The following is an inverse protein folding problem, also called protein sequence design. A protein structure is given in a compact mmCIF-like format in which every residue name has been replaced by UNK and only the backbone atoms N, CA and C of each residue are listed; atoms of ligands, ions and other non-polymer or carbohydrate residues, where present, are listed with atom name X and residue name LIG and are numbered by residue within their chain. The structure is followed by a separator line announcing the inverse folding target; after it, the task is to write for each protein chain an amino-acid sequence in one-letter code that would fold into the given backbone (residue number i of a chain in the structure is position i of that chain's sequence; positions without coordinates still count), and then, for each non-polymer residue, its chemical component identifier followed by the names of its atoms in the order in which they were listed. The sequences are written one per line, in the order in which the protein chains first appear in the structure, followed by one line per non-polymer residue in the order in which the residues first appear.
data_IF_581023037474
#
_entry.id   IF_581023037474
#
_cell.length_a   1.000
_cell.length_b   1.000
_cell.length_c   1.000
_cell.angle_alpha   90.00
_cell.angle_beta   90.00
_cell.angle_gamma   90.00
#
_symmetry.space_group_name_H-M   'P 1'
#
loop_
_entity.id
_entity.type
_entity.pdbx_description
1 polymer ?
#
# COMPACT_ATOMS: atom_id res chain seq x y z
N UNK A 1 6.36 -0.59 27.65
CA UNK A 1 7.29 0.09 26.32
C UNK A 1 5.67 0.11 25.19
N UNK A 2 6.10 1.60 24.80
CA UNK A 2 5.11 1.24 23.57
C UNK A 2 5.57 1.01 22.22
N UNK A 3 4.53 0.21 21.80
CA UNK A 3 4.42 -0.53 20.44
C UNK A 3 5.06 0.30 19.37
N UNK A 4 4.75 1.65 19.41
CA UNK A 4 5.28 2.79 18.63
C UNK A 4 6.67 3.01 18.40
N UNK A 5 7.23 2.87 19.89
CA UNK A 5 8.82 2.84 19.42
C UNK A 5 9.31 1.93 19.53
N UNK A 6 8.84 0.73 18.88
CA UNK A 6 9.66 -0.50 18.00
C UNK A 6 9.27 -0.50 16.88
N UNK A 7 7.90 0.14 16.19
CA UNK A 7 7.69 0.27 14.83
C UNK A 7 8.32 1.09 14.23
N UNK A 8 8.21 2.44 14.63
CA UNK A 8 8.72 3.71 13.87
C UNK A 8 10.41 4.04 13.94
N UNK A 9 10.91 4.37 12.63
CA UNK A 9 12.13 4.95 12.88
C UNK A 9 11.94 6.07 11.89
N UNK A 10 13.58 6.29 11.72
CA UNK A 10 13.57 7.88 10.99
C UNK A 10 13.70 7.92 9.84
N UNK A 11 13.03 8.29 8.53
CA UNK A 11 13.60 8.49 7.12
C UNK A 11 13.17 9.52 6.80
N UNK A 12 12.99 9.73 5.37
CA UNK A 12 12.91 10.73 4.32
C UNK A 12 12.57 10.19 2.95
N UNK A 13 11.82 11.04 2.14
CA UNK A 13 12.03 11.04 0.97
C UNK A 13 11.56 12.18 0.19
N UNK A 14 12.43 12.60 -1.28
CA UNK A 14 11.93 13.59 -2.02
C UNK A 14 11.14 13.44 -3.31
N UNK A 15 10.59 13.72 -3.77
CA UNK A 15 10.01 13.19 -5.20
C UNK A 15 9.81 14.63 -5.76
N UNK A 16 10.31 15.21 -7.08
CA UNK A 16 9.88 16.00 -7.90
C UNK A 16 9.25 15.36 -9.23
N UNK A 17 7.68 16.18 -8.74
CA UNK A 17 6.69 16.63 -9.92
C UNK A 17 6.88 17.51 -10.93
N UNK A 18 6.29 16.91 -12.42
CA UNK A 18 6.11 18.17 -13.08
C UNK A 18 4.83 17.62 -13.95
N UNK A 19 4.26 18.72 -14.25
CA UNK A 19 2.98 18.80 -15.09
C UNK A 19 3.30 19.09 -16.56
N UNK A 20 4.61 19.60 -16.70
CA UNK A 20 5.03 20.11 -18.01
C UNK A 20 5.52 18.75 -19.44
N UNK A 21 5.11 19.08 -20.48
CA UNK A 21 5.21 17.86 -21.27
C UNK A 21 6.66 17.64 -21.57
N UNK A 22 7.14 18.90 -21.82
CA UNK A 22 8.95 18.37 -21.61
C UNK A 22 9.70 17.89 -20.77
N UNK A 23 9.02 17.25 -19.93
CA UNK A 23 9.58 16.55 -19.01
C UNK A 23 9.68 15.12 -18.63
N UNK A 24 8.57 14.88 -19.87
CA UNK A 24 8.20 13.58 -19.30
C UNK A 24 9.26 12.55 -20.19
N UNK A 25 10.19 13.16 -21.00
CA UNK A 25 11.26 12.29 -21.79
C UNK A 25 12.59 11.99 -20.24
N UNK A 26 12.27 12.64 -19.24
CA UNK A 26 13.15 12.51 -18.30
C UNK A 26 12.85 11.94 -17.49
N UNK A 27 11.68 12.06 -17.18
CA UNK A 27 10.99 11.29 -16.07
C UNK A 27 10.62 9.98 -16.28
N UNK A 28 10.95 9.37 -14.51
CA UNK A 28 10.78 7.95 -14.00
C UNK A 28 9.49 7.19 -14.32
N UNK A 29 8.30 8.13 -14.09
CA UNK A 29 7.22 7.81 -13.26
C UNK A 29 6.23 8.79 -14.24
N UNK A 30 4.94 8.22 -14.57
CA UNK A 30 3.87 8.92 -14.77
C UNK A 30 2.71 8.76 -13.74
N UNK A 31 2.31 9.44 -13.12
CA UNK A 31 1.16 9.52 -12.02
C UNK A 31 -0.21 9.51 -12.72
N UNK A 32 -1.22 8.02 -13.13
CA UNK A 32 -1.99 7.67 -13.51
C UNK A 32 -3.43 8.26 -12.81
N UNK A 33 -3.51 7.80 -11.74
CA UNK A 33 -4.80 8.06 -10.56
C UNK A 33 -4.23 7.94 -9.05
N UNK A 34 -4.81 8.67 -8.29
CA UNK A 34 -4.76 8.93 -7.13
C UNK A 34 -6.52 8.77 -6.73
N UNK A 35 -6.50 7.60 -5.40
CA UNK A 35 -8.07 7.44 -5.04
C UNK A 35 -7.39 7.86 -3.46
N UNK A 36 -8.26 8.71 -2.43
CA UNK A 36 -8.60 9.04 -1.13
C UNK A 36 -9.77 8.47 -0.61
N UNK A 37 -9.69 7.85 0.19
CA UNK A 37 -10.58 7.32 1.18
C UNK A 37 -10.45 8.07 2.36
N UNK A 38 -11.39 8.47 2.90
CA UNK A 38 -11.53 9.02 4.63
C UNK A 38 -12.41 8.54 5.45
N UNK A 39 -12.40 7.75 6.51
CA UNK A 39 -12.99 7.16 7.12
C UNK A 39 -13.49 7.92 8.79
N UNK A 40 -12.57 9.14 9.16
CA UNK A 40 -13.31 10.01 10.19
C UNK A 40 -14.05 10.47 10.36
N UNK A 41 -15.34 10.63 9.95
CA UNK A 41 -16.62 10.24 10.16
C UNK A 41 -17.06 9.04 11.40
N UNK A 42 -16.16 7.77 11.35
CA UNK A 42 -16.64 6.81 12.39
C UNK A 42 -15.47 6.78 13.31
N UNK A 43 -15.99 7.28 14.70
CA UNK A 43 -15.52 7.33 15.68
C UNK A 43 -14.63 6.22 15.86
N UNK A 44 -14.81 5.03 15.99
CA UNK A 44 -13.72 3.88 15.75
C UNK A 44 -12.53 3.83 14.84
N UNK A 45 -12.95 4.89 13.34
CA UNK A 45 -11.70 4.64 12.77
C UNK A 45 -11.17 6.29 13.00
N UNK A 46 -11.74 7.40 13.63
CA UNK A 46 -11.17 8.50 14.32
C UNK A 46 -9.99 8.22 15.51
N UNK A 47 -10.71 7.54 16.40
CA UNK A 47 -9.92 7.10 17.35
C UNK A 47 -8.68 5.80 17.38
N UNK A 48 -8.41 5.53 15.75
CA UNK A 48 -7.99 4.21 15.57
C UNK A 48 -6.37 4.48 15.65
N UNK A 49 -5.81 5.96 15.44
CA UNK A 49 -4.53 6.53 15.39
C UNK A 49 -4.65 7.93 16.16
N UNK A 50 -4.00 8.07 17.39
CA UNK A 50 -4.28 9.65 18.23
C UNK A 50 -2.53 9.25 18.38
N UNK A 51 -2.27 10.92 18.19
CA UNK A 51 -1.63 11.28 19.05
C UNK A 51 -1.54 12.53 20.29
N UNK A 52 -1.38 11.64 21.12
CA UNK A 52 -1.80 12.09 22.83
C UNK A 52 -0.69 12.22 23.53
N UNK A 53 -0.73 12.62 24.94
CA UNK A 53 -0.24 12.23 26.47
C UNK A 53 -0.59 10.91 26.51
N UNK A 54 0.50 10.41 27.57
CA UNK A 54 0.43 8.99 28.66
C UNK A 54 0.00 9.77 30.04
N UNK A 55 -0.19 8.54 30.54
CA UNK A 55 -0.69 9.09 31.78
C UNK A 55 -0.03 9.89 33.12
N UNK A 56 1.65 9.62 32.35
CA UNK A 56 2.86 10.58 32.61
C UNK A 56 2.71 11.91 31.87
N UNK A 57 2.50 12.26 30.86
CA UNK A 57 2.70 13.15 30.36
C UNK A 57 3.16 13.50 29.37
N UNK A 58 3.72 12.33 28.66
CA UNK A 58 4.64 12.43 27.56
C UNK A 58 3.83 12.11 26.43
N UNK A 59 4.14 12.77 25.77
CA UNK A 59 3.18 12.94 23.81
C UNK A 59 3.90 11.52 23.45
N UNK A 60 2.85 10.57 23.13
CA UNK A 60 3.27 9.49 22.23
C UNK A 60 2.06 9.31 21.09
N UNK A 61 2.35 8.23 20.28
CA UNK A 61 1.05 7.97 19.78
C UNK A 61 0.08 6.55 19.98
N UNK A 62 -0.87 6.57 19.86
CA UNK A 62 -1.90 5.94 20.87
C UNK A 62 -2.35 5.10 19.42
N UNK A 63 -2.24 3.46 19.66
CA UNK A 63 -2.87 3.07 18.15
C UNK A 63 -4.29 2.06 19.09
N UNK A 64 -4.96 1.82 18.53
CA UNK A 64 -6.39 0.95 18.91
C UNK A 64 -6.25 -0.50 18.61
N UNK A 65 -6.76 -1.40 19.29
CA UNK A 65 -7.02 -2.63 18.89
C UNK A 65 -7.81 -3.04 17.50
N UNK A 66 -8.93 -2.13 17.33
CA UNK A 66 -9.45 -2.05 16.00
C UNK A 66 -9.04 -1.59 14.84
N UNK A 67 -7.32 -1.19 15.11
CA UNK A 67 -6.62 -0.50 13.40
C UNK A 67 -7.04 -1.76 12.33
N UNK A 68 -6.34 -2.48 12.59
CA UNK A 68 -6.61 -3.92 11.38
C UNK A 68 -7.81 -4.09 10.71
N UNK A 69 -8.67 -4.12 11.79
CA UNK A 69 -10.29 -4.35 11.11
C UNK A 69 -10.89 -2.71 10.59
N UNK A 70 -10.52 -1.26 10.47
CA UNK A 70 -10.67 0.03 10.11
C UNK A 70 -9.90 -0.35 9.14
N UNK A 71 -8.62 -0.82 8.92
CA UNK A 71 -7.76 -0.73 7.56
C UNK A 71 -8.25 -1.66 6.50
N UNK A 72 -8.66 -2.74 6.68
CA UNK A 72 -9.36 -3.54 6.44
C UNK A 72 -10.40 -2.93 5.41
N UNK A 73 -11.59 -2.09 6.22
CA UNK A 73 -12.77 -1.50 5.91
C UNK A 73 -12.41 0.05 5.03
N UNK A 74 -11.12 0.59 5.14
CA UNK A 74 -11.13 1.57 4.70
C UNK A 74 -10.12 1.12 3.20
N UNK A 75 -9.62 -0.12 3.24
CA UNK A 75 -8.92 -0.77 2.04
C UNK A 75 -10.42 -1.32 1.19
N UNK A 76 -11.06 -1.80 1.77
CA UNK A 76 -12.16 -2.08 0.35
C UNK A 76 -12.79 -1.23 -0.01
N UNK A 77 -13.01 -0.04 1.24
CA UNK A 77 -13.80 1.10 0.22
C UNK A 77 -12.87 1.75 -0.85
N UNK A 78 -12.04 2.11 -0.54
CA UNK A 78 -10.37 2.34 -1.52
C UNK A 78 -10.58 1.48 -3.19
N UNK A 79 -10.31 0.38 -2.96
CA UNK A 79 -10.89 -0.57 -3.75
C UNK A 79 -11.74 -0.41 -4.82
N UNK A 80 -13.08 -0.15 -3.93
CA UNK A 80 -14.30 -0.31 -4.85
C UNK A 80 -14.25 1.43 -5.66
N UNK A 81 -13.61 1.91 -5.37
CA UNK A 81 -13.39 3.17 -6.18
C UNK A 81 -12.76 3.23 -7.03
N UNK A 82 -11.04 2.69 -6.64
CA UNK A 82 -10.26 2.32 -7.32
C UNK A 82 -10.37 1.42 -8.74
N UNK A 83 -10.32 0.33 -8.21
CA UNK A 83 -11.46 -1.00 -9.55
C UNK A 83 -11.59 -0.77 -10.51
N UNK A 84 -13.03 1.05 -10.81
CA UNK A 84 -13.34 1.20 -12.14
C UNK A 84 -12.14 1.92 -13.11
N UNK A 85 -11.50 2.34 -12.21
CA UNK A 85 -10.20 3.18 -13.08
C UNK A 85 -8.95 2.44 -13.55
N UNK A 86 -8.84 1.02 -12.93
CA UNK A 86 -7.67 0.28 -13.37
C UNK A 86 -7.63 -0.91 -13.48
N UNK A 87 -8.93 -1.63 -13.25
CA UNK A 87 -8.98 -2.79 -13.67
C UNK A 87 -9.66 -2.97 -15.48
N UNK A 88 -9.22 -3.82 -16.07
CA UNK A 88 -9.87 -4.14 -17.30
C UNK A 88 -11.14 -4.27 -17.39
N UNK A 89 -11.62 -3.68 -18.23
CA UNK A 89 -13.20 -4.60 -18.49
C UNK A 89 -13.86 -5.67 -18.30
N UNK A 90 -13.10 -6.72 -18.78
CA UNK A 90 -13.90 -8.18 -18.03
C UNK A 90 -14.09 -8.50 -16.90
N UNK A 91 -12.75 -7.93 -16.07
CA UNK A 91 -12.94 -7.73 -14.65
C UNK A 91 -13.83 -7.19 -14.03
N UNK A 92 -14.34 -5.69 -14.31
CA UNK A 92 -15.20 -5.10 -14.12
C UNK A 92 -16.32 -5.43 -14.78
N UNK A 93 -16.93 -6.07 -15.55
CA UNK A 93 -17.96 -6.71 -15.80
C UNK A 93 -18.16 -8.19 -14.84
N UNK A 94 -17.17 -8.94 -14.23
CA UNK A 94 -17.30 -9.99 -14.00
C UNK A 94 -17.52 -9.74 -11.83
N UNK A 95 -17.37 -8.55 -11.60
CA UNK A 95 -17.67 -7.85 -10.48
C UNK A 95 -19.01 -7.14 -10.57
N UNK A 96 -19.14 -6.76 -11.74
CA UNK A 96 -20.95 -5.83 -11.79
C UNK A 96 -21.68 -7.46 -11.92
N UNK A 97 -21.60 -8.26 -12.87
CA UNK A 97 -22.32 -9.61 -12.36
C UNK A 97 -22.54 -9.67 -10.91
N UNK A 98 -21.21 -10.30 -10.32
CA UNK A 98 -21.46 -10.60 -9.06
C UNK A 98 -22.42 -9.89 -8.17
N UNK A 99 -22.14 -8.65 -8.26
CA UNK A 99 -23.66 -7.56 -7.49
C UNK A 99 -24.80 -7.83 -8.23
N UNK A 100 -25.03 -7.65 -9.38
CA UNK A 100 -26.06 -8.02 -9.85
C UNK A 100 -27.20 -9.46 -9.75
N UNK A 101 -26.27 -10.13 -9.39
CA UNK A 101 -26.64 -11.34 -9.39
C UNK A 101 -27.13 -11.70 -7.72
N UNK A 102 -26.58 -11.11 -6.89
CA UNK A 102 -26.90 -10.92 -5.24
C UNK A 102 -28.34 -10.18 -5.50
N UNK A 103 -28.13 -8.88 -6.08
CA UNK A 103 -29.04 -8.21 -6.40
C UNK A 103 -30.97 -8.85 -6.61
N UNK A 104 -30.51 -9.50 -7.56
CA UNK A 104 -31.65 -10.10 -8.54
C UNK A 104 -32.38 -11.72 -7.52
N UNK A 105 -30.82 -12.07 -6.84
CA UNK A 105 -31.04 -13.53 -6.61
C UNK A 105 -30.45 -13.89 -5.04
N UNK A 106 -31.60 -13.94 -4.20
CA UNK A 106 -31.84 -14.35 -3.12
C UNK A 106 -31.11 -13.63 -1.84
N UNK A 107 -31.86 -13.93 -0.64
CA UNK A 107 -32.10 -13.78 0.58
C UNK A 107 -31.35 -15.50 1.30
N UNK A 108 -30.30 -15.61 0.91
CA UNK A 108 -29.22 -16.72 1.48
C UNK A 108 -27.84 -16.39 1.82
N UNK A 109 -27.50 -16.30 2.59
CA UNK A 109 -26.03 -16.62 2.69
C UNK A 109 -25.03 -15.52 2.73
N UNK A 110 -24.36 -15.40 3.44
CA UNK A 110 -22.52 -15.08 3.61
C UNK A 110 -21.99 -15.51 2.25
N UNK A 111 -21.87 -15.18 0.97
CA UNK A 111 -21.01 -15.56 0.72
C UNK A 111 -20.06 -14.61 0.16
N UNK A 112 -18.67 -14.79 0.68
CA UNK A 112 -17.77 -13.96 0.25
C UNK A 112 -17.72 -12.82 -0.90
N UNK A 113 -17.07 -11.76 -0.77
CA UNK A 113 -17.70 -10.68 -1.88
C UNK A 113 -16.14 -11.02 -2.49
N UNK A 114 -16.71 -10.90 -4.00
CA UNK A 114 -15.73 -11.25 -4.97
C UNK A 114 -14.83 -9.90 -4.85
N UNK A 115 -12.93 -10.65 -4.92
CA UNK A 115 -12.52 -9.36 -4.72
C UNK A 115 -11.68 -9.92 -6.18
N UNK A 116 -11.55 -8.63 -6.75
CA UNK A 116 -11.30 -8.68 -7.94
C UNK A 116 -9.70 -9.04 -8.41
N UNK A 117 -9.07 -9.63 -8.90
CA UNK A 117 -7.75 -9.87 -9.37
C UNK A 117 -7.15 -8.72 -9.78
N UNK A 118 -6.57 -8.14 -8.88
CA UNK A 118 -5.24 -6.76 -9.20
C UNK A 118 -4.22 -7.28 -9.42
N UNK A 119 -4.05 -7.76 -9.89
CA UNK A 119 -2.43 -8.75 -10.22
C UNK A 119 -2.99 -8.43 -12.02
N UNK A 120 -3.82 -8.19 -12.59
CA UNK A 120 -4.13 -7.85 -13.92
C UNK A 120 -4.28 -6.01 -13.99
N UNK A 121 -4.16 -5.73 -13.05
CA UNK A 121 -4.16 -4.03 -13.17
C UNK A 121 -2.69 -3.59 -12.84
N UNK A 122 -1.84 -4.22 -12.12
CA UNK A 122 -0.84 -3.63 -11.33
C UNK A 122 0.06 -5.03 -11.83
N UNK A 123 1.82 -4.73 -12.37
CA UNK A 123 2.64 -5.51 -11.94
C UNK A 123 4.01 -5.33 -10.93
N UNK A 124 3.66 -4.41 -10.01
CA UNK A 124 4.40 -4.28 -9.02
C UNK A 124 3.46 -3.46 -7.29
N UNK A 125 3.14 -3.79 -6.59
CA UNK A 125 2.85 -3.66 -5.04
C UNK A 125 3.87 -3.42 -4.25
N UNK A 126 3.17 -1.60 -3.57
CA UNK A 126 4.23 -0.95 -2.36
C UNK A 126 3.24 -0.96 -1.44
N UNK A 127 3.20 -1.59 -0.41
CA UNK A 127 2.18 -1.80 0.59
C UNK A 127 2.97 -0.94 1.64
N UNK A 128 2.87 0.26 2.18
CA UNK A 128 3.20 0.69 3.25
C UNK A 128 3.15 0.03 4.36
N UNK A 129 5.03 0.23 5.03
CA UNK A 129 5.13 -0.56 6.17
C UNK A 129 5.03 -0.48 7.20
N UNK A 130 3.61 -0.19 7.28
CA UNK A 130 2.71 0.59 9.00
C UNK A 130 3.89 -0.75 9.80
N UNK A 131 3.72 -1.80 9.24
CA UNK A 131 4.07 -3.06 10.67
C UNK A 131 3.35 -3.98 10.11
N UNK A 132 3.84 -5.34 10.18
CA UNK A 132 3.57 -6.96 9.74
C UNK A 132 2.18 -7.31 9.31
N UNK A 133 1.28 -6.57 10.65
CA UNK A 133 0.37 -7.05 10.83
C UNK A 133 -0.66 -5.93 9.22
N UNK A 134 -0.29 -5.23 9.37
CA UNK A 134 -1.01 -4.44 8.26
C UNK A 134 -0.63 -5.15 6.77
N UNK A 135 0.51 -5.34 6.45
CA UNK A 135 0.93 -5.60 5.20
C UNK A 135 0.40 -7.26 5.47
N UNK A 136 0.15 -8.34 6.14
CA UNK A 136 -0.82 -9.44 6.02
C UNK A 136 -2.23 -9.00 6.10
N UNK A 137 -2.55 -8.20 6.56
CA UNK A 137 -3.87 -7.98 5.92
C UNK A 137 -4.46 -7.31 5.06
N UNK A 138 -3.43 -6.14 4.18
CA UNK A 138 -3.51 -6.25 2.63
C UNK A 138 -3.35 -7.04 1.75
N UNK A 139 -2.38 -8.06 1.70
CA UNK A 139 -2.51 -9.20 1.22
C UNK A 139 -3.32 -10.06 1.28
N UNK A 140 -4.03 -10.43 2.24
CA UNK A 140 -5.19 -11.00 2.39
C UNK A 140 -6.38 -11.08 2.26
N UNK A 141 -6.37 -9.67 1.90
CA UNK A 141 -7.71 -9.31 1.57
C UNK A 141 -7.45 -8.45 -0.13
N UNK A 142 -6.54 -8.35 -1.03
CA UNK A 142 -6.29 -8.26 -2.05
C UNK A 142 -5.94 -9.85 -2.73
N UNK A 143 -5.97 -10.99 -1.96
CA UNK A 143 -5.13 -12.41 -2.49
C UNK A 143 -3.90 -12.10 -3.23
N UNK A 144 -2.94 -11.52 -2.80
CA UNK A 144 -2.02 -11.61 -3.25
C UNK A 144 -0.93 -12.66 -2.65
N UNK A 145 0.21 -13.13 -3.15
CA UNK A 145 1.20 -13.64 -2.86
C UNK A 145 2.15 -12.97 -2.35
N UNK A 146 2.94 -14.04 -1.56
CA UNK A 146 4.34 -12.75 -0.22
C UNK A 146 5.17 -12.28 -1.41
N UNK A 147 5.43 -13.11 -2.81
CA UNK A 147 6.80 -12.45 -3.25
C UNK A 147 6.23 -11.16 -4.05
N UNK A 148 4.56 -10.49 -3.80
CA UNK A 148 3.84 -9.46 -4.35
C UNK A 148 4.53 -8.47 -3.27
N UNK A 149 4.25 -8.19 -1.81
CA UNK A 149 4.70 -7.74 -0.78
C UNK A 149 5.76 -8.10 -0.22
N UNK A 150 6.90 -8.13 -0.81
CA UNK A 150 8.47 -8.71 -1.16
C UNK A 150 8.86 -6.97 -0.49
N UNK A 151 8.66 -6.11 -1.31
CA UNK A 151 9.46 -5.30 -1.74
C UNK A 151 8.94 -4.50 -0.31
N UNK A 152 7.57 -3.86 0.56
CA UNK A 152 6.89 -3.82 1.59
C UNK A 152 7.83 -4.65 2.76
N UNK A 153 7.68 -5.94 2.98
CA UNK A 153 8.37 -6.62 4.00
C UNK A 153 9.68 -6.37 3.88
N UNK A 154 10.91 -6.72 2.86
CA UNK A 154 12.43 -6.11 3.06
C UNK A 154 12.35 -4.42 3.33
N UNK A 155 11.61 -3.42 3.30
CA UNK A 155 11.69 -2.34 3.64
C UNK A 155 11.57 -2.25 4.93
N UNK A 156 10.09 -2.94 5.84
CA UNK A 156 10.11 -3.12 6.76
C UNK A 156 11.11 -3.41 7.89
N UNK A 157 11.60 -4.59 7.40
CA UNK A 157 12.57 -5.28 7.64
C UNK A 157 14.08 -4.55 8.01
N UNK A 158 14.26 -3.34 7.02
CA UNK A 158 15.29 -3.71 6.70
C UNK A 158 15.52 -1.32 7.67
N UNK A 159 14.33 -1.14 7.47
CA UNK A 159 14.02 0.35 7.79
C UNK A 159 13.30 0.54 9.00
N UNK A 160 12.76 -0.26 9.38
CA UNK A 160 11.42 0.13 9.92
C UNK A 160 10.14 0.67 9.25
N UNK A 161 9.20 1.24 9.69
CA UNK A 161 8.55 2.16 9.80
C UNK A 161 8.84 3.16 9.75
N UNK A 162 8.74 3.94 8.34
CA UNK A 162 9.76 5.39 8.14
C UNK A 162 8.10 5.85 7.72
N UNK A 163 6.93 5.81 8.60
CA UNK A 163 5.77 6.78 8.54
C UNK A 163 5.73 6.90 6.92
N UNK A 164 5.27 7.94 6.44
CA UNK A 164 4.89 8.48 5.34
C UNK A 164 6.13 7.83 3.70
N UNK A 165 7.26 8.10 4.40
CA UNK A 165 8.22 7.52 3.48
C UNK A 165 8.21 6.22 2.88
N UNK A 166 7.64 5.34 3.57
CA UNK A 166 7.82 3.97 3.89
C UNK A 166 7.76 3.40 2.35
N UNK A 167 6.66 4.50 1.61
CA UNK A 167 6.52 3.33 0.28
C UNK A 167 7.07 3.87 -1.02
N UNK A 168 7.94 4.86 -0.64
CA UNK A 168 8.86 5.29 -1.52
C UNK A 168 10.54 4.26 -1.69
N UNK A 169 10.50 4.22 -0.52
CA UNK A 169 11.59 3.17 0.05
C UNK A 169 10.90 1.66 -0.32
N UNK A 170 10.09 1.12 -0.78
CA UNK A 170 9.52 0.43 -1.45
C UNK A 170 9.52 0.05 -2.98
N UNK A 171 9.67 1.50 -3.50
CA UNK A 171 9.44 1.61 -4.75
C UNK A 171 11.01 1.68 -5.02
N UNK A 172 11.34 2.14 -4.33
CA UNK A 172 13.18 1.82 -4.56
C UNK A 172 13.89 0.95 -4.64
N UNK A 173 13.21 0.10 -3.47
CA UNK A 173 13.86 -1.71 -3.63
C UNK A 173 13.58 -2.16 -5.18
N UNK A 174 12.14 -2.63 -4.93
CA UNK A 174 11.84 -2.45 -6.86
C UNK A 174 12.40 -2.13 -7.68
N UNK A 175 12.77 -0.83 -7.79
CA UNK A 175 14.13 -0.13 -9.10
C UNK A 175 15.41 -0.80 -8.95
N UNK A 176 16.34 -0.69 -7.44
CA UNK A 176 17.39 -1.57 -7.25
C UNK A 176 17.65 -3.26 -7.01
N UNK A 177 16.29 -3.69 -7.38
CA UNK A 177 16.21 -5.12 -7.91
C UNK A 177 16.36 -5.31 -9.35
N UNK A 178 16.02 -4.58 -10.09
CA UNK A 178 15.40 -4.47 -11.38
C UNK A 178 13.97 -4.82 -11.97
N UNK A 179 13.50 -5.07 -10.76
CA UNK A 179 12.04 -5.73 -11.18
C UNK A 179 11.06 -4.79 -11.98
N UNK A 180 11.18 -3.57 -11.92
CA UNK A 180 10.19 -2.37 -12.78
C UNK A 180 10.69 -2.00 -14.04
N UNK A 181 10.03 -3.04 -15.30
CA UNK A 181 9.91 -2.43 -16.43
C UNK A 181 9.44 -1.49 -17.18
N UNK A 182 9.79 -0.70 -18.48
CA UNK A 182 9.30 0.20 -19.30
C UNK A 182 7.58 -0.27 -19.19
N UNK A 183 6.75 0.31 -18.92
CA UNK A 183 5.21 -0.09 -19.18
C UNK A 183 4.43 -0.30 -18.23
N UNK A 184 5.06 -1.09 -17.06
CA UNK A 184 4.90 -1.69 -15.82
C UNK A 184 4.01 -0.49 -14.88
N UNK A 185 3.00 -0.95 -14.27
CA UNK A 185 2.28 -0.11 -13.58
C UNK A 185 2.73 -0.77 -11.61
N UNK A 186 2.77 0.59 -11.33
CA UNK A 186 3.07 0.17 -9.84
C UNK A 186 1.66 0.50 -9.05
N UNK A 187 1.69 0.30 -8.04
CA UNK A 187 0.29 0.89 -6.99
C UNK A 187 0.89 1.04 -5.43
N UNK A 188 0.97 2.05 -5.26
CA UNK A 188 1.01 2.50 -3.78
C UNK A 188 -0.11 2.43 -2.82
N UNK A 189 -0.12 1.95 -1.62
CA UNK A 189 -1.12 1.48 -0.65
C UNK A 189 -0.27 2.42 0.44
N UNK A 190 -1.28 3.31 1.07
CA UNK A 190 -0.83 4.16 2.37
C UNK A 190 -1.78 4.33 3.49
N UNK A 191 -1.86 3.75 4.60
CA UNK A 191 -2.34 4.15 6.09
C UNK A 191 -2.12 5.41 6.41
N UNK A 192 -3.37 5.88 7.05
CA UNK A 192 -2.90 6.95 7.77
C UNK A 192 -4.12 7.53 8.83
N UNK A 193 -3.92 8.41 10.26
CA UNK A 193 -4.79 8.45 11.01
C UNK A 193 -6.18 9.18 10.36
N UNK A 194 -6.83 9.40 10.82
CA UNK A 194 -8.41 9.43 10.66
C UNK A 194 -9.53 8.42 10.71
N UNK A 195 -9.47 7.24 10.15
CA UNK A 195 -8.78 6.65 9.65
C UNK A 195 -8.44 7.09 7.44
N UNK A 196 -7.39 6.90 7.11
CA UNK A 196 -7.23 7.01 6.01
C UNK A 196 -6.43 5.92 4.85
N UNK A 197 -7.00 5.44 4.03
CA UNK A 197 -6.37 4.60 2.49
C UNK A 197 -6.44 6.14 1.75
N UNK A 198 -4.92 5.62 0.82
CA UNK A 198 -4.67 6.50 0.05
C UNK A 198 -3.96 5.69 -1.14
N UNK A 199 -4.48 5.34 -2.47
CA UNK A 199 -3.83 4.96 -3.33
C UNK A 199 -3.67 5.82 -4.73
N UNK A 200 -2.24 5.52 -5.20
CA UNK A 200 -1.26 6.07 -6.26
C UNK A 200 -0.99 5.43 -7.05
N UNK A 201 -1.48 5.33 -8.00
CA UNK A 201 -1.02 4.71 -9.63
C UNK A 201 -0.11 5.10 -10.31
N UNK A 202 0.90 4.41 -10.71
CA UNK A 202 2.19 4.81 -11.29
C UNK A 202 2.57 4.04 -12.56
N UNK A 203 2.69 4.80 -13.87
CA UNK A 203 2.94 3.92 -14.91
C UNK A 203 4.64 4.42 -14.71
N UNK A 204 5.65 3.58 -14.99
CA UNK A 204 7.17 3.09 -15.89
C UNK A 204 6.97 3.66 -16.63
N UNK A 205 7.43 5.06 -17.48
CA UNK A 205 7.52 5.79 -18.69
C UNK A 205 9.31 5.71 -19.34
N UNK A 206 10.21 5.17 -18.82
CA UNK A 206 11.57 4.92 -18.87
C UNK A 206 12.02 3.64 -18.29
N UNK A 207 13.27 3.29 -18.85
CA UNK A 207 13.93 2.48 -18.37
C UNK A 207 14.72 2.51 -17.66
N UNK A 208 14.75 1.86 -16.39
CA UNK A 208 15.18 2.39 -14.91
C UNK A 208 16.71 1.57 -15.09
N UNK A 209 17.68 2.08 -14.51
CA UNK A 209 19.34 1.94 -14.44
C UNK A 209 19.34 1.35 -13.04
N UNK A 210 18.86 -0.43 -12.34
CA UNK A 210 19.03 -0.90 -11.31
C UNK A 210 20.22 -0.41 -9.91
N UNK A 211 21.71 0.02 -11.31
CA UNK A 211 22.63 0.19 -10.59
C UNK A 211 22.37 1.71 -10.09
N UNK A 212 21.58 2.82 -10.41
CA UNK A 212 21.38 4.31 -9.87
C UNK A 212 21.43 4.18 -8.32
N UNK A 213 21.78 5.34 -7.53
CA UNK A 213 22.75 5.07 -6.67
C UNK A 213 21.22 5.49 -6.01
N UNK A 214 20.29 5.03 -4.62
CA UNK A 214 19.21 4.53 -3.74
C UNK A 214 19.25 4.61 -2.46
N UNK A 215 18.83 4.28 -1.62
CA UNK A 215 18.73 4.35 0.06
C UNK A 215 18.72 2.65 -0.31
N UNK A 216 18.63 1.78 -1.31
CA UNK A 216 19.19 0.40 -1.16
C UNK A 216 20.25 0.21 -1.55
N UNK A 217 21.52 1.00 -2.24
CA UNK A 217 22.55 0.86 -3.42
C UNK A 217 23.55 0.01 -2.40
N UNK A 218 23.54 -0.13 -1.23
CA UNK A 218 24.33 -0.39 0.01
C UNK A 218 24.38 -2.10 -0.26
N UNK A 219 23.12 -2.48 0.47
CA UNK A 219 22.95 -3.68 0.55
C UNK A 219 21.64 -4.43 -0.55
N UNK A 220 21.58 -4.24 -1.53
CA UNK A 220 20.62 -4.47 -1.95
C UNK A 220 20.57 -6.11 -2.56
N UNK A 221 21.67 -6.31 -2.83
CA UNK A 221 22.04 -7.86 -3.02
C UNK A 221 22.15 -8.97 -1.90
N UNK A 222 22.06 -8.46 -0.63
CA UNK A 222 21.36 -9.40 0.38
C UNK A 222 20.39 -9.64 1.15
N UNK A 223 19.51 -8.98 0.22
CA UNK A 223 18.16 -8.74 0.08
C UNK A 223 17.45 -10.10 -0.97
N UNK A 224 16.32 -10.61 -1.30
CA UNK A 224 15.38 -10.76 0.14
C UNK A 224 16.03 -11.75 1.20
N UNK A 225 15.81 -11.63 2.49
CA UNK A 225 16.23 -11.85 4.01
C UNK A 225 15.04 -12.65 4.24
N UNK A 226 15.26 -14.25 4.83
CA UNK A 226 14.36 -15.19 5.06
C UNK A 226 13.85 -14.21 6.37
N UNK A 227 12.23 -13.84 6.22
CA UNK A 227 12.01 -13.31 7.49
C UNK A 227 11.30 -14.20 8.26
N UNK A 228 11.40 -14.83 9.90
CA UNK A 228 10.89 -15.39 10.69
C UNK A 228 8.96 -15.39 10.28
N UNK A 229 8.50 -16.43 10.47
CA UNK A 229 6.78 -17.19 11.01
C UNK A 229 6.89 -16.13 12.53
N UNK A 230 6.03 -15.72 12.65
CA UNK A 230 5.94 -15.16 14.27
C UNK A 230 5.02 -16.53 14.40
N UNK A 231 5.71 -16.44 15.97
CA UNK A 231 5.29 -18.14 16.83
C UNK A 231 3.94 -17.48 17.40
#
# INVERSE_FOLDING_TARGET
MLVTNTIFRMGGAAILLSNKKHDEQRSKYKLLHLVRTHMGSDDRSYGSVIQQDDGDGFVGVSLSRSLSHVAGNALRTNISELGPLVLPYLEQLRCGWGAVHRKLWVTAGRKEIYVPDFKKAFEHFCIHAGGRAIIDAVESNLKLQKEDGEASRMTLHRFGNTSSSSVWYELCYLEAKGKVKKGDRIWQIAFGSGFKCNSAVWKSISVLDPKERNAWSDRIHSYPVQIPNAP
#
